data_IF_483699817150
#
_entry.id   IF_483699817150
#
_cell.length_a   1.000
_cell.length_b   1.000
_cell.length_c   1.000
_cell.angle_alpha   90.00
_cell.angle_beta   90.00
_cell.angle_gamma   90.00
#
_symmetry.space_group_name_H-M   'P 1'
#
loop_
_entity.id
_entity.type
_entity.pdbx_description
1 polymer ?
#
# COMPACT_ATOMS: atom_id res chain seq x y z
N UNK A 1 -1.95 -43.40 31.40
CA UNK A 1 -2.91 -43.25 30.03
C UNK A 1 -2.81 -41.96 30.02
N UNK A 2 -1.49 -41.40 28.84
CA UNK A 2 -1.55 -39.99 28.83
C UNK A 2 -1.84 -39.57 27.03
N UNK A 3 -2.87 -38.89 26.95
CA UNK A 3 -3.54 -39.06 25.30
C UNK A 3 -2.46 -37.99 24.52
N UNK A 4 -1.83 -38.17 23.76
CA UNK A 4 -0.66 -37.15 22.90
C UNK A 4 -1.77 -36.35 21.79
N UNK A 5 -2.00 -35.16 22.12
CA UNK A 5 -3.07 -34.65 21.40
C UNK A 5 -1.81 -34.22 19.92
N UNK A 6 -2.12 -35.42 19.34
CA UNK A 6 -1.35 -34.44 17.80
C UNK A 6 -1.77 -33.54 16.69
N UNK A 7 -0.77 -32.42 17.02
CA UNK A 7 -1.08 -31.20 16.38
C UNK A 7 -1.11 -31.76 14.91
N UNK A 8 -2.26 -31.61 14.32
CA UNK A 8 -2.38 -31.63 12.64
C UNK A 8 -1.66 -30.33 12.01
N UNK A 9 -0.68 -30.39 11.20
CA UNK A 9 -0.25 -29.22 10.26
C UNK A 9 -0.76 -28.28 9.40
N UNK A 10 -1.15 -26.80 9.82
CA UNK A 10 -1.94 -26.35 9.32
C UNK A 10 -1.69 -25.87 7.77
N UNK A 11 -2.84 -25.66 7.32
CA UNK A 11 -2.73 -25.18 5.55
C UNK A 11 -1.46 -24.91 5.24
N UNK A 12 -0.37 -24.92 3.91
CA UNK A 12 0.15 -24.41 3.33
C UNK A 12 0.37 -23.39 3.23
N UNK A 13 1.70 -22.59 3.90
CA UNK A 13 1.64 -21.04 4.06
C UNK A 13 1.07 -20.51 2.67
N UNK A 14 0.31 -19.73 2.23
CA UNK A 14 0.18 -19.11 0.93
C UNK A 14 1.52 -18.02 0.12
N UNK A 15 1.71 -18.00 -0.47
CA UNK A 15 3.12 -17.22 -1.28
C UNK A 15 2.71 -16.04 -0.66
N UNK A 16 3.47 -15.23 -0.39
CA UNK A 16 3.18 -14.30 0.35
C UNK A 16 3.40 -12.83 -0.57
N UNK A 17 2.58 -12.17 -0.20
CA UNK A 17 2.01 -11.10 -1.50
C UNK A 17 3.64 -10.18 -1.87
N UNK A 18 3.35 -10.08 -3.10
CA UNK A 18 4.63 -9.58 -3.60
C UNK A 18 5.01 -8.21 -3.12
N UNK A 19 4.04 -7.15 -2.59
CA UNK A 19 4.00 -5.34 -1.73
C UNK A 19 4.07 -6.17 -0.67
N UNK A 20 5.02 -5.82 0.12
CA UNK A 20 4.85 -5.39 1.77
C UNK A 20 4.69 -3.93 2.49
N UNK A 21 3.98 -3.75 3.08
CA UNK A 21 3.82 -3.25 3.88
C UNK A 21 3.84 -3.33 5.33
N UNK A 22 4.38 -2.05 5.75
CA UNK A 22 5.02 -1.89 7.93
C UNK A 22 5.34 -0.81 7.81
N UNK A 23 6.13 -0.80 9.13
CA UNK A 23 6.11 0.43 9.82
C UNK A 23 5.23 1.71 9.53
N UNK A 24 3.92 1.18 9.99
CA UNK A 24 2.76 2.12 9.82
C UNK A 24 2.73 3.20 10.83
N UNK A 25 2.52 4.05 10.79
CA UNK A 25 2.51 5.21 11.17
C UNK A 25 1.22 6.74 11.28
N UNK A 26 0.41 7.06 12.46
CA UNK A 26 0.99 7.09 13.82
C UNK A 26 0.03 5.17 14.19
N UNK A 27 1.18 4.92 14.74
CA UNK A 27 0.15 3.65 15.31
C UNK A 27 0.68 3.51 17.06
N UNK A 28 0.01 3.19 18.04
CA UNK A 28 -0.27 3.07 19.08
C UNK A 28 -0.03 1.49 19.59
N UNK A 29 0.56 0.97 19.92
CA UNK A 29 0.93 -0.43 20.96
C UNK A 29 0.40 -1.59 19.60
N UNK A 30 1.08 -1.31 18.76
CA UNK A 30 0.52 -2.08 17.56
C UNK A 30 -0.70 -2.30 17.09
N UNK A 31 -1.45 -1.03 16.91
CA UNK A 31 -2.85 -0.68 16.68
C UNK A 31 -3.88 -1.08 17.82
N UNK A 32 -3.48 -1.30 18.88
CA UNK A 32 -4.12 -1.92 20.15
C UNK A 32 -4.79 -0.80 20.85
N UNK A 33 -4.48 0.26 20.52
CA UNK A 33 -5.19 1.88 20.87
C UNK A 33 -5.48 2.58 19.72
N UNK A 34 -6.76 3.33 19.33
CA UNK A 34 -6.67 4.58 18.61
C UNK A 34 -5.97 5.40 18.52
N UNK A 35 -5.62 5.86 18.05
CA UNK A 35 -4.74 7.89 17.74
C UNK A 35 -5.80 8.50 17.61
N UNK A 36 -5.80 9.87 18.51
CA UNK A 36 -6.53 10.61 18.52
C UNK A 36 -6.56 11.90 17.89
N UNK A 37 -7.67 12.63 17.09
CA UNK A 37 -7.53 13.83 16.52
C UNK A 37 -8.98 14.38 16.50
N UNK A 38 -9.46 15.40 15.99
CA UNK A 38 -10.63 16.60 16.45
C UNK A 38 -11.00 16.95 14.46
N UNK A 39 -11.60 17.12 14.93
CA UNK A 39 -13.01 17.74 13.31
C UNK A 39 -12.21 18.57 13.02
N UNK A 40 -11.64 18.39 11.71
CA UNK A 40 -10.90 19.54 10.93
C UNK A 40 -9.41 18.99 11.08
N UNK A 41 -9.22 18.34 11.63
CA UNK A 41 -7.45 17.76 11.48
C UNK A 41 -7.42 16.90 10.18
N UNK A 42 -6.37 17.19 9.44
CA UNK A 42 -5.87 16.25 8.64
C UNK A 42 -4.52 14.95 9.50
N UNK A 43 -5.44 13.76 9.13
CA UNK A 43 -4.67 12.52 9.73
C UNK A 43 -3.51 12.70 8.63
N UNK A 44 -2.38 12.89 8.46
CA UNK A 44 -1.22 12.19 7.97
C UNK A 44 -0.57 10.94 8.56
N UNK A 45 -0.73 10.11 7.74
CA UNK A 45 -0.29 8.24 7.83
C UNK A 45 1.17 8.23 7.03
N UNK A 46 1.85 7.48 7.28
CA UNK A 46 2.81 7.01 7.43
C UNK A 46 3.01 5.59 7.00
N UNK A 47 3.83 4.71 6.03
CA UNK A 47 4.27 2.97 5.81
C UNK A 47 5.53 3.26 5.40
N UNK A 48 5.88 2.20 5.36
CA UNK A 48 7.36 1.28 4.87
C UNK A 48 6.51 0.59 3.28
N UNK A 49 6.60 0.64 2.48
CA UNK A 49 5.94 -0.23 1.35
C UNK A 49 7.01 -0.28 0.02
N UNK A 50 7.42 -1.31 -0.17
CA UNK A 50 8.17 -1.91 -0.98
C UNK A 50 7.96 -3.28 -1.72
N UNK A 51 8.71 -3.85 -2.42
CA UNK A 51 8.47 -5.02 -3.21
C UNK A 51 10.06 -5.44 -4.03
N UNK A 52 10.07 -6.51 -4.20
CA UNK A 52 11.18 -7.30 -4.78
C UNK A 52 11.40 -6.57 -6.24
N UNK A 53 12.75 -6.22 -6.64
CA UNK A 53 12.49 -5.60 -8.27
C UNK A 53 12.71 -4.47 -7.87
N UNK A 54 12.68 -4.26 -9.50
CA UNK A 54 12.59 -2.24 -10.12
C UNK A 54 11.23 -1.90 -10.37
N UNK A 55 10.43 -2.66 -10.48
CA UNK A 55 9.20 -2.11 -10.94
C UNK A 55 8.21 -0.86 -9.47
N UNK A 56 7.80 -0.12 -10.84
CA UNK A 56 7.51 1.03 -9.73
C UNK A 56 6.16 0.44 -8.82
N UNK A 57 5.65 1.04 -7.70
CA UNK A 57 4.56 0.73 -6.95
C UNK A 57 3.72 2.11 -6.83
N UNK A 58 2.48 2.00 -6.75
CA UNK A 58 1.34 2.48 -6.18
C UNK A 58 0.55 1.92 -4.88
N UNK A 59 0.23 2.99 -4.25
CA UNK A 59 -0.37 2.73 -3.06
C UNK A 59 -1.34 4.11 -2.69
N UNK A 60 -2.27 3.22 -1.76
CA UNK A 60 -3.31 4.37 -1.36
C UNK A 60 -3.59 4.09 0.08
N UNK A 61 -4.14 5.53 0.45
CA UNK A 61 -4.59 5.25 1.90
C UNK A 61 -6.39 5.21 2.00
N UNK A 62 -6.53 3.95 2.25
CA UNK A 62 -8.11 3.76 2.37
C UNK A 62 -8.46 4.01 3.72
N UNK A 63 -9.93 4.85 3.81
CA UNK A 63 -10.11 4.93 5.17
C UNK A 63 -11.59 5.23 5.33
N UNK A 64 -11.98 4.89 6.52
CA UNK A 64 -13.93 5.69 6.73
C UNK A 64 -14.48 5.42 7.93
N UNK A 65 -15.09 5.93 7.80
CA UNK A 65 -16.09 5.86 9.60
C UNK A 65 -16.18 4.59 10.04
N UNK A 66 -16.32 4.29 10.95
CA UNK A 66 -16.53 2.82 11.74
C UNK A 66 -17.79 2.56 11.36
N UNK A 67 -18.77 3.50 11.50
CA UNK A 67 -20.63 3.66 10.92
C UNK A 67 -20.93 3.37 9.59
N UNK A 68 -19.75 3.60 9.00
CA UNK A 68 -20.11 3.80 7.00
C UNK A 68 -19.23 2.42 6.35
N UNK A 69 -20.06 2.12 5.60
CA UNK A 69 -19.88 1.25 4.97
C UNK A 69 -18.95 0.94 3.68
N UNK A 70 -18.58 2.22 3.20
CA UNK A 70 -17.92 2.49 2.00
C UNK A 70 -16.58 3.09 2.27
N UNK A 71 -15.34 2.07 1.47
CA UNK A 71 -14.05 3.01 1.91
C UNK A 71 -13.46 4.43 0.86
N UNK A 72 -13.57 5.43 1.99
CA UNK A 72 -12.47 6.59 0.70
C UNK A 72 -11.12 6.00 0.56
N UNK A 73 -10.50 6.34 -0.57
CA UNK A 73 -9.32 6.41 -0.78
C UNK A 73 -8.73 7.52 -0.82
N UNK A 74 -7.21 8.02 -0.86
CA UNK A 74 -6.33 8.87 -0.92
C UNK A 74 -4.88 8.47 -1.59
N UNK A 75 -4.45 8.90 -2.72
CA UNK A 75 -3.54 8.53 -3.15
C UNK A 75 -2.21 8.59 -2.15
N UNK A 76 -1.17 8.19 -1.96
CA UNK A 76 -0.01 7.98 -1.37
C UNK A 76 0.85 8.60 -1.92
N UNK A 77 1.93 9.04 -1.65
CA UNK A 77 3.13 9.48 -2.19
C UNK A 77 4.30 8.82 -1.66
N UNK A 78 5.25 8.42 -2.22
CA UNK A 78 6.67 8.21 -2.13
C UNK A 78 7.51 9.21 -1.47
N UNK A 79 8.03 8.81 -0.64
CA UNK A 79 9.05 10.08 0.15
C UNK A 79 10.39 9.55 -0.31
N UNK A 80 11.40 9.31 0.61
CA UNK A 80 12.86 8.46 0.40
C UNK A 80 12.73 7.10 1.32
N UNK A 81 13.92 6.17 1.30
CA UNK A 81 13.82 4.69 1.85
C UNK A 81 12.73 4.43 2.03
N UNK A 82 11.61 3.56 0.97
CA UNK A 82 10.06 3.14 0.82
C UNK A 82 9.21 3.94 1.50
N UNK A 83 9.71 4.71 2.51
CA UNK A 83 8.34 5.61 3.08
C UNK A 83 7.27 6.02 2.77
N UNK A 84 5.92 6.11 2.56
CA UNK A 84 4.96 6.56 1.95
C UNK A 84 4.08 7.13 3.13
N UNK A 85 3.68 8.84 2.11
CA UNK A 85 3.03 9.28 3.07
C UNK A 85 1.34 9.32 2.35
N UNK A 86 0.48 9.26 3.33
CA UNK A 86 -0.88 10.22 2.80
C UNK A 86 -1.80 10.52 3.85
N UNK A 87 -2.90 11.28 3.19
CA UNK A 87 -3.61 12.14 4.41
C UNK A 87 -4.96 12.20 3.74
N UNK A 88 -5.67 11.65 5.03
CA UNK A 88 -7.34 11.95 5.20
C UNK A 88 -7.92 13.48 6.03
N UNK A 89 -9.25 13.89 5.54
CA UNK A 89 -9.35 14.65 6.74
C UNK A 89 -10.41 14.43 7.90
N UNK A 90 -10.52 14.93 9.08
CA UNK A 90 -11.60 14.32 9.91
C UNK A 90 -12.43 15.19 9.55
N UNK A 91 -13.91 14.95 9.21
CA UNK A 91 -15.19 15.80 9.04
C UNK A 91 -15.69 15.47 10.17
N UNK A 92 -16.47 14.45 11.10
CA UNK A 92 -17.28 14.10 11.55
C UNK A 92 -17.05 13.36 12.93
N UNK A 93 -17.31 13.87 14.47
CA UNK A 93 -16.87 13.01 15.25
C UNK A 93 -17.16 11.81 15.13
N UNK A 94 -16.44 10.91 15.67
CA UNK A 94 -16.79 9.10 15.82
C UNK A 94 -15.57 8.40 15.51
N UNK A 95 -15.70 7.33 15.36
CA UNK A 95 -14.29 5.98 15.46
C UNK A 95 -14.04 5.95 13.49
N UNK A 96 -12.76 6.38 13.52
CA UNK A 96 -12.25 6.38 12.11
C UNK A 96 -11.35 4.78 12.12
N UNK A 97 -11.64 3.94 11.11
CA UNK A 97 -10.77 3.23 10.46
C UNK A 97 -9.78 3.37 9.72
N UNK A 98 -8.62 3.07 9.12
CA UNK A 98 -7.76 3.64 7.81
C UNK A 98 -7.09 2.05 7.88
N UNK A 99 -6.38 1.80 6.42
CA UNK A 99 -5.45 0.54 6.28
C UNK A 99 -4.79 1.47 4.92
N UNK A 100 -3.70 0.51 4.32
CA UNK A 100 -3.12 0.89 3.72
C UNK A 100 -3.30 0.01 2.25
N UNK A 101 -3.03 0.11 1.08
CA UNK A 101 -3.04 -1.13 0.02
C UNK A 101 -2.58 -0.29 -1.22
N UNK A 102 -1.72 -1.74 -1.47
CA UNK A 102 -0.46 -1.44 -2.58
C UNK A 102 -0.31 -2.25 -3.88
N UNK A 103 0.17 -1.83 -4.76
CA UNK A 103 0.49 -2.95 -6.04
C UNK A 103 1.35 -2.52 -6.78
N UNK A 104 1.82 -3.69 -7.24
CA UNK A 104 3.32 -3.04 -8.89
C UNK A 104 2.11 -2.57 -9.70
N UNK A 105 2.67 -0.84 -10.04
CA UNK A 105 1.67 -0.57 -11.01
C UNK A 105 3.10 -0.48 -12.24
N UNK A 106 2.42 -2.19 -13.32
CA UNK A 106 2.96 -2.39 -14.90
C UNK A 106 3.24 -1.26 -15.30
N UNK A 107 2.21 -0.31 -15.61
CA UNK A 107 1.92 1.07 -16.79
C UNK A 107 2.58 1.77 -15.95
N UNK A 108 3.15 2.30 -14.63
CA UNK A 108 4.30 3.17 -14.64
C UNK A 108 5.43 2.95 -14.13
N UNK A 109 5.37 1.46 -14.78
CA UNK A 109 6.65 0.23 -14.52
C UNK A 109 7.48 1.18 -16.13
N UNK A 110 6.28 0.58 -16.94
CA UNK A 110 6.22 0.71 -18.45
C UNK A 110 6.35 2.27 -18.76
N UNK A 111 6.49 2.86 -18.25
CA UNK A 111 6.22 4.54 -18.83
C UNK A 111 7.34 5.15 -18.41
N UNK A 112 8.18 4.77 -17.51
CA UNK A 112 9.05 5.28 -17.34
C UNK A 112 10.31 4.59 -17.65
N UNK A 113 10.77 3.39 -18.02
CA UNK A 113 11.86 2.65 -18.78
C UNK A 113 11.68 3.23 -20.02
N UNK A 114 10.05 3.14 -21.07
CA UNK A 114 9.78 3.68 -22.15
C UNK A 114 10.60 5.34 -22.29
N UNK A 115 10.51 6.16 -21.15
CA UNK A 115 10.90 7.27 -21.30
C UNK A 115 12.22 7.34 -21.21
N UNK A 116 13.05 6.59 -20.58
CA UNK A 116 14.14 6.48 -20.24
C UNK A 116 15.29 6.55 -21.64
N UNK A 117 14.05 4.89 -22.53
CA UNK A 117 14.69 4.92 -23.82
C UNK A 117 14.46 5.88 -24.60
N UNK A 118 13.70 6.26 -24.97
CA UNK A 118 12.75 7.43 -25.96
C UNK A 118 14.06 8.76 -25.56
N UNK A 119 14.63 8.98 -24.29
CA UNK A 119 15.12 10.24 -24.73
C UNK A 119 16.99 9.35 -24.78
N UNK A 120 16.66 8.63 -24.50
CA UNK A 120 18.33 7.99 -25.56
C UNK A 120 18.89 7.61 -26.76
N UNK A 121 17.44 8.23 -27.41
CA UNK A 121 17.56 7.85 -28.94
C UNK A 121 17.52 6.33 -28.90
N UNK A 122 17.34 5.27 -28.19
CA UNK A 122 16.67 3.79 -28.32
C UNK A 122 15.94 3.49 -29.77
N UNK A 123 16.16 2.54 -29.93
CA UNK A 123 14.52 1.92 -30.57
C UNK A 123 13.77 1.19 -30.00
N UNK A 124 12.00 1.86 -30.02
CA UNK A 124 12.00 1.49 -29.21
C UNK A 124 10.03 1.05 -29.24
N UNK A 125 10.38 0.34 -30.61
CA UNK A 125 9.03 -0.41 -31.44
C UNK A 125 8.83 -1.46 -30.55
N UNK A 126 9.32 -2.14 -30.13
CA UNK A 126 9.08 -3.54 -29.36
C UNK A 126 8.61 -2.83 -27.73
N UNK A 127 8.48 -1.47 -27.07
CA UNK A 127 8.11 -1.09 -26.02
C UNK A 127 7.08 -0.54 -26.25
N UNK A 128 6.69 0.07 -27.44
CA UNK A 128 5.33 0.79 -27.65
C UNK A 128 4.33 -1.01 -27.73
N UNK A 129 4.79 -2.11 -28.72
CA UNK A 129 3.94 -3.13 -28.49
C UNK A 129 3.53 -3.67 -26.79
N UNK A 130 4.41 -3.33 -26.27
CA UNK A 130 4.28 -4.09 -24.39
C UNK A 130 3.11 -2.81 -24.53
N UNK A 131 3.69 -1.69 -24.56
CA UNK A 131 2.36 -0.84 -23.95
C UNK A 131 0.90 -0.95 -24.49
N UNK A 132 0.62 -1.40 -25.28
CA UNK A 132 -0.93 -1.78 -25.89
C UNK A 132 -1.72 -2.60 -25.02
N UNK A 133 -0.96 -3.92 -24.84
CA UNK A 133 -1.44 -4.53 -23.74
C UNK A 133 -1.25 -4.32 -21.95
N UNK A 134 -1.18 -3.22 -21.29
CA UNK A 134 -0.83 -3.40 -20.25
C UNK A 134 -2.25 -2.37 -20.07
#
# INVERSE_FOLDING_TARGET
MTREHRRQPGPPASRPPRVVISGVEPEIEGGRFPIKRIVGDEVVVTADIFADGHDALAAVLRYRRADGAAWNEAPMRELANDRWTGSFLVTQVGRYQYTFQAWVDRFQTWRRDFKKKVEACQDVAVDLLVGTGL
#
